data_IF_303522131697
#
_entry.id   IF_303522131697
#
_cell.length_a   1.000
_cell.length_b   1.000
_cell.length_c   1.000
_cell.angle_alpha   90.00
_cell.angle_beta   90.00
_cell.angle_gamma   90.00
#
_symmetry.space_group_name_H-M   'P 1'
#
loop_
_entity.id
_entity.type
_entity.pdbx_description
1 polymer ?
#
# COMPACT_ATOMS: atom_id res chain seq x y z
N UNK A 1 8.50 -8.12 21.76
CA UNK A 1 7.11 -7.42 21.32
C UNK A 1 7.84 -6.90 19.85
N UNK A 2 8.81 -5.98 19.10
CA UNK A 2 9.26 -5.76 18.02
C UNK A 2 9.03 -6.31 16.85
N UNK A 3 9.05 -7.58 16.76
CA UNK A 3 8.80 -8.56 15.86
C UNK A 3 7.62 -8.39 15.15
N UNK A 4 6.88 -8.91 16.29
CA UNK A 4 5.16 -8.48 16.03
C UNK A 4 4.37 -7.29 15.52
N UNK A 5 5.59 -6.10 15.61
CA UNK A 5 5.02 -4.89 15.26
C UNK A 5 5.45 -4.75 13.89
N UNK A 6 6.30 -5.19 13.55
CA UNK A 6 7.30 -5.30 12.07
C UNK A 6 6.11 -6.16 11.34
N UNK A 7 5.81 -7.43 11.71
CA UNK A 7 4.67 -8.06 11.22
C UNK A 7 3.34 -7.41 10.88
N UNK A 8 2.84 -6.71 11.66
CA UNK A 8 1.97 -5.65 11.68
C UNK A 8 2.14 -4.52 10.31
N UNK A 9 3.02 -4.15 10.65
CA UNK A 9 3.13 -3.17 9.64
C UNK A 9 3.33 -3.50 8.36
N UNK A 10 3.74 -4.87 8.13
CA UNK A 10 4.03 -5.82 6.80
C UNK A 10 2.33 -5.61 6.22
N UNK A 11 1.66 -6.40 7.34
CA UNK A 11 0.57 -7.09 6.67
C UNK A 11 -0.35 -5.41 6.45
N UNK A 12 -0.40 -4.52 6.44
CA UNK A 12 -0.67 -3.03 7.00
C UNK A 12 0.02 -2.50 5.65
N UNK A 13 0.65 -2.69 5.32
CA UNK A 13 1.49 -2.61 3.81
C UNK A 13 0.95 -3.05 2.58
N UNK A 14 0.30 -4.19 2.79
CA UNK A 14 0.02 -5.25 1.77
C UNK A 14 -1.78 -4.99 1.65
N UNK A 15 -1.95 -4.82 2.97
CA UNK A 15 -3.24 -4.84 2.59
C UNK A 15 -3.50 -3.26 1.80
N UNK A 16 -2.64 -2.06 2.37
CA UNK A 16 -3.09 -0.56 1.28
C UNK A 16 -2.32 -1.08 0.07
N UNK A 17 -1.13 -1.49 -0.38
CA UNK A 17 -0.98 -1.96 -1.87
C UNK A 17 -2.26 -2.27 -2.54
N UNK A 18 -2.63 -3.60 -1.97
CA UNK A 18 -3.72 -4.55 -2.43
C UNK A 18 -5.12 -3.56 -2.74
N UNK A 19 -5.66 -3.02 -2.00
CA UNK A 19 -6.72 -2.18 -1.73
C UNK A 19 -6.25 -0.84 -2.74
N UNK A 20 -5.01 -0.13 -3.19
CA UNK A 20 -5.19 0.75 -4.07
C UNK A 20 -4.84 0.13 -5.44
N UNK A 21 -4.46 -0.98 -5.71
CA UNK A 21 -3.85 -1.20 -6.96
C UNK A 21 -5.18 -1.98 -7.36
N UNK A 22 -6.50 -2.69 -6.56
CA UNK A 22 -7.58 -3.10 -6.40
C UNK A 22 -8.44 -1.75 -7.37
N UNK A 23 -8.16 -0.55 -6.69
CA UNK A 23 -8.74 1.11 -7.35
C UNK A 23 -8.22 1.47 -7.91
N UNK A 24 -6.97 1.19 -8.47
CA UNK A 24 -6.92 1.54 -9.65
C UNK A 24 -7.03 0.82 -10.94
N UNK A 25 -6.99 -1.06 -10.76
CA UNK A 25 -7.61 -2.16 -11.67
C UNK A 25 -9.00 -1.41 -12.18
N UNK A 26 -9.96 -1.17 -11.53
CA UNK A 26 -11.49 -0.33 -11.05
C UNK A 26 -11.11 0.43 -12.48
N UNK A 27 -10.81 1.70 -11.86
CA UNK A 27 -10.92 2.65 -12.56
C UNK A 27 -10.33 2.74 -13.94
N UNK A 28 -9.30 1.89 -14.27
CA UNK A 28 -8.72 1.50 -15.68
C UNK A 28 -9.83 0.83 -16.28
N UNK A 29 -10.14 -0.10 -15.90
CA UNK A 29 -11.77 -1.15 -16.28
C UNK A 29 -12.65 0.15 -16.73
N UNK A 30 -13.33 1.10 -15.63
CA UNK A 30 -14.06 2.00 -15.95
C UNK A 30 -13.50 2.63 -17.32
N UNK A 31 -12.31 3.62 -17.59
CA UNK A 31 -11.75 4.38 -18.72
C UNK A 31 -11.67 3.45 -19.84
N UNK A 32 -11.03 1.95 -19.52
CA UNK A 32 -11.60 1.12 -21.08
C UNK A 32 -12.67 1.01 -21.37
N UNK A 33 -13.30 0.21 -20.40
CA UNK A 33 -14.77 0.43 -20.96
C UNK A 33 -15.55 1.18 -21.61
N UNK A 34 -14.99 2.72 -21.28
CA UNK A 34 -15.41 4.28 -21.94
C UNK A 34 -15.22 4.16 -23.02
N UNK A 35 -13.49 4.02 -23.63
CA UNK A 35 -12.91 4.41 -24.56
C UNK A 35 -13.49 3.72 -25.84
N UNK A 36 -14.00 2.25 -25.31
CA UNK A 36 -14.48 1.16 -26.80
C UNK A 36 -16.14 0.89 -26.77
N UNK A 37 -16.63 2.11 -26.01
CA UNK A 37 -18.03 1.75 -26.10
C UNK A 37 -18.80 2.71 -27.03
N UNK A 38 -19.20 2.46 -28.38
CA UNK A 38 -19.63 2.79 -29.17
C UNK A 38 -20.71 3.96 -28.86
N UNK A 39 -21.45 4.02 -27.87
CA UNK A 39 -22.25 4.85 -26.74
C UNK A 39 -22.40 4.89 -25.36
N UNK A 40 -22.26 5.99 -25.15
CA UNK A 40 -22.45 5.96 -23.69
C UNK A 40 -23.59 6.00 -23.07
N UNK A 41 -24.24 5.11 -22.36
CA UNK A 41 -25.53 5.27 -21.44
C UNK A 41 -25.07 6.60 -19.97
N UNK A 42 -26.14 7.34 -19.95
CA UNK A 42 -25.75 8.06 -18.74
C UNK A 42 -25.12 7.67 -17.62
N UNK A 43 -25.15 6.58 -17.05
CA UNK A 43 -24.73 6.11 -15.85
C UNK A 43 -23.16 5.97 -16.45
N UNK A 44 -22.59 5.37 -17.49
CA UNK A 44 -21.39 4.79 -17.85
C UNK A 44 -20.42 6.35 -18.11
N UNK A 45 -21.18 7.58 -18.36
CA UNK A 45 -20.60 9.21 -18.64
C UNK A 45 -20.14 9.54 -17.00
N UNK A 46 -21.24 9.30 -15.96
CA UNK A 46 -21.21 9.40 -14.45
C UNK A 46 -19.92 8.60 -13.91
N UNK A 47 -20.11 7.37 -14.34
CA UNK A 47 -18.76 6.56 -13.97
C UNK A 47 -17.56 6.94 -14.45
N UNK A 48 -17.34 7.37 -15.44
CA UNK A 48 -15.81 7.49 -16.23
C UNK A 48 -15.49 9.24 -15.88
N UNK A 49 -16.46 10.07 -15.76
CA UNK A 49 -16.14 11.11 -15.42
C UNK A 49 -16.22 11.77 -13.88
N UNK A 50 -16.31 10.65 -12.97
CA UNK A 50 -16.66 11.42 -11.02
C UNK A 50 -15.87 10.28 -10.65
N UNK A 51 -16.22 9.30 -10.86
CA UNK A 51 -16.46 7.84 -10.53
C UNK A 51 -14.94 7.19 -10.44
N UNK A 52 -14.28 7.47 -11.81
CA UNK A 52 -12.96 6.77 -11.63
C UNK A 52 -12.17 7.43 -11.58
N UNK A 53 -12.07 8.77 -11.42
CA UNK A 53 -11.04 9.87 -10.59
C UNK A 53 -10.94 10.03 -9.14
N UNK A 54 -12.43 9.97 -8.83
CA UNK A 54 -12.40 9.39 -7.65
C UNK A 54 -11.83 8.71 -6.84
N UNK A 55 -12.32 7.66 -7.37
CA UNK A 55 -11.67 6.02 -7.29
C UNK A 55 -9.65 5.90 -7.36
N UNK A 56 -9.16 6.86 -8.05
CA UNK A 56 -7.79 7.35 -8.73
C UNK A 56 -7.59 7.98 -7.10
N UNK A 57 -8.44 8.85 -6.83
CA UNK A 57 -7.54 9.89 -5.45
C UNK A 57 -7.84 8.67 -4.51
N UNK A 58 -8.72 7.57 -4.15
CA UNK A 58 -8.72 6.98 -2.81
C UNK A 58 -7.49 5.76 -3.00
N UNK A 59 -7.20 5.63 -4.30
CA UNK A 59 -6.20 4.47 -4.61
C UNK A 59 -4.51 5.48 -4.01
N UNK A 60 -4.43 6.78 -4.31
CA UNK A 60 -3.06 7.45 -3.77
C UNK A 60 -3.39 7.44 -2.54
N UNK A 61 -4.28 8.01 -1.74
CA UNK A 61 -4.48 7.81 0.27
C UNK A 61 -3.88 6.15 0.26
N UNK A 62 -4.28 5.31 -0.20
CA UNK A 62 -3.88 3.85 0.34
C UNK A 62 -2.75 3.62 -0.31
N UNK A 63 -1.97 4.48 -1.33
CA UNK A 63 -0.18 4.24 -1.32
C UNK A 63 0.48 5.14 -0.68
N UNK A 64 -0.33 6.27 -0.07
CA UNK A 64 0.23 7.12 1.15
C UNK A 64 0.69 6.73 2.26
N UNK A 65 -0.76 5.54 2.25
CA UNK A 65 -0.74 4.49 3.71
C UNK A 65 -0.04 3.54 3.75
N UNK A 66 0.31 2.51 2.71
CA UNK A 66 1.12 2.13 2.25
C UNK A 66 2.48 2.58 2.50
N UNK A 67 3.17 3.50 1.58
CA UNK A 67 4.52 4.07 2.25
C UNK A 67 4.79 4.50 3.92
N UNK A 68 3.73 4.99 3.88
CA UNK A 68 4.18 5.19 6.02
C UNK A 68 4.35 3.67 6.59
N UNK A 69 3.28 3.44 6.04
CA UNK A 69 3.78 1.21 6.80
C UNK A 69 5.00 1.19 6.76
N UNK A 70 5.57 1.03 5.61
CA UNK A 70 6.74 0.38 5.15
C UNK A 70 7.85 1.75 5.39
N UNK A 71 7.75 2.88 5.81
CA UNK A 71 9.12 3.46 6.66
C UNK A 71 9.15 3.36 7.98
N UNK A 72 7.57 3.25 8.47
CA UNK A 72 7.29 2.54 10.09
C UNK A 72 8.08 1.44 10.40
N UNK A 73 7.89 0.23 9.69
CA UNK A 73 8.69 -0.84 9.77
C UNK A 73 10.50 -0.95 9.36
N UNK A 74 10.70 0.10 8.92
CA UNK A 74 11.52 0.49 8.35
C UNK A 74 12.79 0.97 9.82
N UNK A 75 12.05 1.79 10.39
CA UNK A 75 12.62 3.03 12.13
C UNK A 75 12.29 1.72 12.77
N UNK A 76 11.40 0.74 12.89
CA UNK A 76 11.14 -0.54 13.88
C UNK A 76 12.75 -1.63 13.58
N UNK A 77 12.93 -1.73 12.52
CA UNK A 77 14.19 -2.29 12.30
C UNK A 77 15.52 -2.03 12.58
N UNK A 78 15.55 -0.65 12.30
CA UNK A 78 16.48 0.01 12.66
C UNK A 78 17.00 -0.15 14.49
N UNK A 79 15.82 0.42 15.02
CA UNK A 79 15.72 -0.22 16.30
C UNK A 79 16.11 -1.51 16.71
N UNK A 80 15.53 -2.74 15.75
CA UNK A 80 16.01 -3.95 16.28
C UNK A 80 17.41 -3.79 16.27
N UNK A 81 18.42 -3.63 15.42
CA UNK A 81 19.85 -3.94 14.78
C UNK A 81 20.39 -2.86 15.98
N UNK A 82 20.07 -1.67 16.54
CA UNK A 82 20.71 -1.06 17.67
C UNK A 82 20.69 -1.71 18.97
N UNK A 83 19.28 -2.57 19.52
CA UNK A 83 19.39 -3.62 20.44
C UNK A 83 20.13 -4.55 20.37
N UNK A 84 20.29 -5.04 19.49
CA UNK A 84 20.99 -6.50 18.78
C UNK A 84 22.89 -6.05 19.38
N UNK A 85 23.10 -7.30 20.43
CA UNK A 85 24.57 -6.74 20.78
C UNK A 85 25.35 -7.85 19.90
N UNK A 86 26.19 -7.84 19.35
CA UNK A 86 27.09 -8.69 18.52
C UNK A 86 27.46 -9.80 18.78
N UNK A 87 26.89 -10.88 18.41
CA UNK A 87 28.06 -12.59 18.82
C UNK A 87 29.42 -12.38 19.03
N UNK A 88 29.76 -11.69 18.74
CA UNK A 88 31.72 -11.25 18.44
C UNK A 88 31.85 -11.08 19.96
N UNK A 89 31.12 -10.11 21.10
CA UNK A 89 30.96 -10.04 21.71
C UNK A 89 31.12 -11.34 23.30
N UNK A 90 29.79 -12.33 23.02
CA UNK A 90 29.53 -13.56 23.49
C UNK A 90 30.67 -14.50 23.59
N UNK A 91 31.53 -14.71 22.31
CA UNK A 91 32.47 -15.59 22.41
C UNK A 91 34.31 -14.84 23.19
N UNK A 92 33.90 -13.73 23.19
CA UNK A 92 35.39 -13.04 23.84
C UNK A 92 35.59 -13.07 24.81
N UNK A 93 34.38 -13.64 26.20
CA UNK A 93 34.39 -13.50 27.47
C UNK A 93 33.68 -14.40 27.82
N UNK A 94 34.03 -15.89 28.11
CA UNK A 94 33.86 -17.20 28.42
C UNK A 94 33.51 -16.68 29.89
#
# INVERSE_FOLDING_TARGET
MKLLQMSFFNTLAIGFISAGSGLIFCTVGIWANAAFAEKMTPAGEVLSKFVGPALLVLAVFAFIGARFALKARGTTWEAIQKESVPIKTVIANP
#
